data_IF_285032320327
#
_entry.id   IF_285032320327
#
_cell.length_a   1.000
_cell.length_b   1.000
_cell.length_c   1.000
_cell.angle_alpha   90.00
_cell.angle_beta   90.00
_cell.angle_gamma   90.00
#
_symmetry.space_group_name_H-M   'P 1'
#
loop_
_entity.id
_entity.type
_entity.pdbx_description
1 polymer ?
#
# COMPACT_ATOMS: atom_id res chain seq x y z
N UNK A 1 21.76 82.28 21.39
CA UNK A 1 20.90 82.98 20.28
C UNK A 1 20.42 82.14 18.90
N UNK A 2 19.69 81.81 18.69
CA UNK A 2 18.15 81.98 19.06
C UNK A 2 17.74 80.30 19.09
N UNK A 3 16.98 79.86 19.90
CA UNK A 3 15.28 81.06 20.43
C UNK A 3 14.59 79.85 19.28
N UNK A 4 13.15 79.23 19.03
CA UNK A 4 11.96 79.76 19.72
C UNK A 4 11.27 78.15 20.16
N UNK A 5 10.70 77.41 20.93
CA UNK A 5 9.00 77.76 21.59
C UNK A 5 8.53 77.20 21.04
N UNK A 6 7.07 76.03 21.48
CA UNK A 6 6.29 76.64 22.38
C UNK A 6 5.97 74.99 22.56
N UNK A 7 5.75 75.32 24.72
CA UNK A 7 4.14 74.50 24.90
C UNK A 7 3.15 75.01 25.10
N UNK A 8 2.13 74.71 25.95
CA UNK A 8 1.42 73.47 25.89
C UNK A 8 -0.56 74.61 25.98
N UNK A 9 -1.60 73.64 26.64
CA UNK A 9 -2.61 73.85 26.99
C UNK A 9 -3.87 73.02 26.46
N UNK A 10 -4.98 72.64 27.24
CA UNK A 10 -5.49 72.84 28.48
C UNK A 10 -6.49 71.29 27.99
N UNK A 11 -6.83 70.88 29.02
CA UNK A 11 -7.49 70.89 30.56
C UNK A 11 -9.03 70.48 30.37
N UNK A 12 -10.16 69.77 30.79
CA UNK A 12 -11.34 69.66 31.97
C UNK A 12 -12.78 70.31 31.20
N UNK A 13 -13.60 69.81 31.16
CA UNK A 13 -14.80 69.34 32.02
C UNK A 13 -15.46 68.41 31.49
N UNK A 14 -16.14 67.31 32.09
CA UNK A 14 -17.67 67.53 33.09
C UNK A 14 -18.94 67.73 32.44
N UNK A 15 -19.97 66.81 32.82
CA UNK A 15 -21.68 67.53 32.83
C UNK A 15 -22.28 67.24 31.43
N UNK A 16 -23.02 66.27 31.92
CA UNK A 16 -24.69 66.23 32.14
C UNK A 16 -25.55 66.80 31.29
N UNK A 17 -26.91 65.84 30.95
CA UNK A 17 -27.50 65.39 32.22
C UNK A 17 -29.25 65.19 30.84
N UNK A 18 -30.18 63.90 31.41
CA UNK A 18 -31.42 63.76 31.62
C UNK A 18 -32.36 64.17 30.43
N UNK A 19 -33.35 63.19 29.60
CA UNK A 19 -34.33 62.80 30.21
C UNK A 19 -35.01 61.50 29.83
N UNK A 20 -35.42 60.51 30.77
CA UNK A 20 -36.99 60.21 31.13
C UNK A 20 -37.78 59.26 29.92
N UNK A 21 -38.34 57.91 30.13
CA UNK A 21 -39.64 57.51 30.71
C UNK A 21 -39.44 56.31 30.35
N UNK A 22 -38.95 55.25 31.67
CA UNK A 22 -40.27 54.53 32.30
C UNK A 22 -41.58 53.94 31.62
N UNK A 23 -42.09 52.73 32.45
CA UNK A 23 -43.53 51.84 32.45
C UNK A 23 -42.73 50.81 33.56
N UNK A 24 -43.50 50.55 34.72
CA UNK A 24 -43.26 49.70 35.62
C UNK A 24 -44.46 48.96 36.08
N UNK A 25 -44.53 47.81 36.45
CA UNK A 25 -45.26 47.22 37.75
C UNK A 25 -45.08 45.93 38.25
N UNK A 26 -44.90 45.55 39.48
CA UNK A 26 -44.23 44.74 40.70
C UNK A 26 -45.16 43.37 41.06
N UNK A 27 -44.88 42.49 41.77
CA UNK A 27 -45.42 41.52 42.35
C UNK A 27 -44.29 40.31 42.81
N UNK A 28 -43.89 40.25 43.62
CA UNK A 28 -43.96 40.11 45.17
C UNK A 28 -44.15 38.43 45.46
N UNK A 29 -42.76 37.98 46.48
CA UNK A 29 -42.05 36.66 46.65
C UNK A 29 -42.79 35.59 47.06
N UNK A 30 -42.74 34.24 47.26
CA UNK A 30 -43.53 33.18 47.71
C UNK A 30 -42.73 31.97 47.52
N UNK A 31 -42.26 31.12 48.88
CA UNK A 31 -41.29 30.53 49.16
C UNK A 31 -42.03 28.66 48.71
N UNK A 32 -40.79 28.11 48.26
CA UNK A 32 -41.45 26.70 48.04
C UNK A 32 -40.29 25.41 48.37
N UNK A 33 -40.67 24.17 48.88
CA UNK A 33 -39.78 23.45 49.51
C UNK A 33 -38.78 22.58 49.04
N UNK A 34 -37.90 21.85 49.15
CA UNK A 34 -36.83 21.21 48.81
C UNK A 34 -37.19 19.72 47.72
N UNK A 35 -36.93 20.05 46.76
CA UNK A 35 -37.05 18.60 45.76
C UNK A 35 -36.36 18.27 45.68
N UNK A 36 -36.53 16.13 46.52
CA UNK A 36 -35.66 15.25 46.37
C UNK A 36 -35.05 14.61 45.21
N UNK A 37 -34.17 14.69 44.67
CA UNK A 37 -33.80 14.75 43.00
C UNK A 37 -32.31 14.89 43.15
N UNK A 38 -31.55 15.41 43.53
CA UNK A 38 -30.10 15.46 43.48
C UNK A 38 -29.19 14.67 44.40
N UNK A 39 -29.75 13.59 43.45
CA UNK A 39 -28.50 11.95 43.00
C UNK A 39 -27.89 11.72 41.79
N UNK A 40 -29.31 12.02 40.65
CA UNK A 40 -28.37 11.45 39.21
C UNK A 40 -28.26 11.90 38.15
N UNK A 41 -27.26 13.53 38.85
CA UNK A 41 -26.64 14.09 37.19
C UNK A 41 -24.89 13.51 36.84
N UNK A 42 -24.35 12.93 37.81
CA UNK A 42 -23.02 12.53 38.20
C UNK A 42 -22.98 11.65 37.27
N UNK A 43 -23.52 10.21 37.22
CA UNK A 43 -23.78 9.17 36.11
C UNK A 43 -23.60 9.21 34.69
N UNK A 44 -23.82 10.38 34.35
CA UNK A 44 -24.73 10.54 32.88
C UNK A 44 -23.50 11.35 32.15
N UNK A 45 -22.31 12.05 32.83
CA UNK A 45 -21.17 12.77 32.52
C UNK A 45 -19.55 11.54 32.39
N UNK A 46 -19.85 10.59 32.92
CA UNK A 46 -19.10 9.64 32.71
C UNK A 46 -18.99 8.79 31.35
N UNK A 47 -20.14 8.74 30.97
CA UNK A 47 -20.67 8.03 29.98
C UNK A 47 -20.45 8.46 28.17
N UNK A 48 -19.87 9.40 28.24
CA UNK A 48 -19.69 10.41 26.77
C UNK A 48 -18.18 10.15 26.51
N UNK A 49 -17.78 9.24 26.82
CA UNK A 49 -16.40 8.52 26.74
C UNK A 49 -15.79 7.89 25.53
N UNK A 50 -16.04 8.44 24.36
CA UNK A 50 -15.44 7.54 22.74
C UNK A 50 -16.86 6.31 23.02
N UNK A 51 -17.96 6.53 22.22
CA UNK A 51 -18.48 5.59 21.48
C UNK A 51 -17.77 4.63 20.62
N UNK A 52 -17.68 3.58 21.64
CA UNK A 52 -16.67 2.34 21.15
C UNK A 52 -17.07 1.82 20.00
N UNK A 53 -16.99 2.22 19.08
CA UNK A 53 -17.53 1.31 17.31
C UNK A 53 -16.68 -0.14 17.62
N UNK A 54 -17.55 -1.19 17.60
CA UNK A 54 -17.41 -2.31 17.94
C UNK A 54 -16.23 -2.66 16.62
N UNK A 55 -15.02 -2.94 16.72
CA UNK A 55 -13.83 -3.08 16.25
C UNK A 55 -14.78 -4.24 14.86
N UNK A 56 -14.19 -3.97 13.37
CA UNK A 56 -14.95 -4.95 12.33
C UNK A 56 -14.33 -6.19 12.47
N UNK A 57 -15.27 -7.48 12.82
CA UNK A 57 -14.93 -8.44 12.76
C UNK A 57 -13.94 -9.21 12.17
N UNK A 58 -13.74 -8.95 11.37
CA UNK A 58 -12.82 -9.16 9.99
C UNK A 58 -11.23 -8.68 10.37
N UNK A 59 -11.48 -7.61 11.17
CA UNK A 59 -9.69 -7.07 12.12
C UNK A 59 -9.31 -7.84 13.26
N UNK A 60 -10.54 -8.23 13.79
CA UNK A 60 -10.26 -8.56 14.97
C UNK A 60 -9.92 -10.22 15.33
N UNK A 61 -10.25 -10.80 13.65
CA UNK A 61 -9.86 -11.86 13.52
C UNK A 61 -8.54 -12.31 12.30
N UNK A 62 -7.94 -10.81 11.88
CA UNK A 62 -6.62 -10.98 11.86
C UNK A 62 -6.01 -10.35 12.73
N UNK A 63 -6.27 -9.80 13.40
CA UNK A 63 -4.87 -9.53 14.60
C UNK A 63 -4.94 -10.50 15.49
N UNK A 64 -6.01 -11.62 15.84
CA UNK A 64 -5.71 -12.87 16.37
C UNK A 64 -5.09 -14.05 15.82
N UNK A 65 -5.16 -14.10 14.27
CA UNK A 65 -4.01 -14.58 13.22
C UNK A 65 -2.45 -14.17 13.45
N UNK A 66 -2.22 -12.99 13.08
CA UNK A 66 -1.16 -12.46 13.16
C UNK A 66 -0.47 -11.62 13.96
N UNK A 67 -1.49 -11.50 15.51
CA UNK A 67 -0.11 -10.93 16.54
C UNK A 67 -0.66 -12.21 17.74
N UNK A 68 -1.07 -13.27 17.07
CA UNK A 68 -1.36 -14.88 18.23
C UNK A 68 -2.21 -14.27 19.72
N UNK A 69 -3.00 -13.26 19.55
CA UNK A 69 -3.77 -12.64 20.52
C UNK A 69 -5.47 -13.42 20.58
N UNK A 70 -5.85 -13.70 22.01
CA UNK A 70 -7.17 -13.82 21.84
C UNK A 70 -8.05 -12.75 21.40
N UNK A 71 -9.63 -13.39 21.02
CA UNK A 71 -10.48 -12.44 20.57
C UNK A 71 -10.23 -11.23 21.70
N UNK A 72 -10.50 -11.41 22.94
CA UNK A 72 -10.67 -10.26 24.43
C UNK A 72 -9.26 -9.80 24.37
N UNK A 73 -8.03 -9.92 23.75
CA UNK A 73 -6.76 -9.38 24.01
C UNK A 73 -6.80 -8.32 22.85
N UNK A 74 -7.27 -8.81 21.84
CA UNK A 74 -7.37 -8.14 20.53
C UNK A 74 -8.49 -6.89 20.93
N UNK A 75 -9.50 -6.98 21.29
CA UNK A 75 -10.61 -6.07 22.20
C UNK A 75 -9.98 -5.18 22.58
N UNK A 76 -9.05 -5.24 23.72
CA UNK A 76 -8.68 -4.98 25.06
C UNK A 76 -7.60 -4.19 24.15
N UNK A 77 -6.72 -4.62 23.52
CA UNK A 77 -5.68 -4.03 22.55
C UNK A 77 -6.27 -3.03 21.65
N UNK A 78 -6.76 -2.87 21.17
CA UNK A 78 -7.96 -1.77 20.16
C UNK A 78 -8.05 -0.49 20.79
N UNK A 79 -8.49 -0.87 22.50
CA UNK A 79 -9.57 0.10 22.98
C UNK A 79 -8.20 0.45 24.11
N UNK A 80 -7.06 0.24 24.56
CA UNK A 80 -6.03 0.83 24.75
C UNK A 80 -5.21 1.31 24.23
N UNK A 81 -5.16 1.06 23.18
CA UNK A 81 -4.51 2.05 21.85
C UNK A 81 -5.09 3.34 20.78
N UNK A 82 -6.87 2.98 21.28
CA UNK A 82 -7.74 4.33 21.07
C UNK A 82 -7.17 5.64 22.57
N UNK A 83 -7.23 4.59 23.77
CA UNK A 83 -6.23 5.88 24.65
C UNK A 83 -5.16 6.24 24.47
N UNK A 84 -4.07 5.44 24.33
CA UNK A 84 -3.04 5.78 24.36
C UNK A 84 -2.65 7.32 22.77
N UNK A 85 -3.17 7.10 22.21
CA UNK A 85 -3.46 8.27 20.95
C UNK A 85 -3.95 9.56 21.58
N UNK A 86 -5.02 9.03 22.10
CA UNK A 86 -5.68 10.29 23.04
C UNK A 86 -4.83 10.82 23.71
N UNK A 87 -4.33 10.24 24.93
CA UNK A 87 -3.15 10.47 25.96
C UNK A 87 -2.21 11.28 25.04
N UNK A 88 -1.27 10.61 24.11
CA UNK A 88 -0.14 11.13 23.22
C UNK A 88 -0.36 12.28 22.86
N UNK A 89 -1.82 13.07 22.35
CA UNK A 89 -1.86 14.19 21.38
C UNK A 89 -1.97 15.01 22.21
N UNK A 90 -2.31 14.71 23.77
CA UNK A 90 -2.64 15.60 24.99
C UNK A 90 -1.32 16.21 25.42
N UNK A 91 -0.13 15.07 25.64
CA UNK A 91 0.73 15.10 26.18
C UNK A 91 2.10 15.39 25.33
N UNK A 92 1.84 15.49 23.94
CA UNK A 92 3.09 15.87 23.19
C UNK A 92 2.58 17.64 23.09
N UNK A 93 1.51 18.18 22.97
CA UNK A 93 1.02 19.17 23.05
C UNK A 93 1.70 20.13 24.51
N UNK A 94 1.72 19.90 25.38
CA UNK A 94 1.68 20.01 26.64
C UNK A 94 3.37 20.25 27.17
N UNK A 95 4.05 18.94 26.22
CA UNK A 95 5.50 19.00 26.57
C UNK A 95 6.41 19.80 25.67
N UNK A 96 5.94 20.25 24.44
CA UNK A 96 6.34 20.91 23.52
C UNK A 96 7.59 20.51 23.19
N UNK A 97 8.71 21.15 22.90
CA UNK A 97 10.26 20.76 23.05
C UNK A 97 10.88 20.30 23.71
N UNK A 98 10.01 19.87 24.63
CA UNK A 98 10.71 18.43 25.83
C UNK A 98 9.79 16.90 25.46
N UNK A 99 9.13 17.28 24.39
CA UNK A 99 8.76 15.54 24.00
C UNK A 99 10.05 15.16 23.08
N UNK A 100 10.24 13.49 23.66
CA UNK A 100 10.99 12.63 23.08
C UNK A 100 10.88 11.61 22.08
N UNK A 101 9.24 11.59 22.07
CA UNK A 101 8.24 10.39 21.47
C UNK A 101 7.71 9.72 22.43
N UNK A 102 7.04 8.58 21.87
CA UNK A 102 5.98 7.96 22.93
C UNK A 102 6.06 6.43 21.82
N UNK A 103 5.35 5.39 22.75
CA UNK A 103 5.25 4.09 22.17
C UNK A 103 4.13 2.88 23.61
N UNK A 104 3.85 2.43 22.87
CA UNK A 104 2.81 1.72 23.91
C UNK A 104 3.61 0.20 24.14
N UNK A 105 3.40 -0.77 24.93
CA UNK A 105 4.23 -2.11 25.12
C UNK A 105 3.19 -2.81 25.74
N UNK A 106 3.61 -4.43 25.69
CA UNK A 106 2.86 -5.11 26.16
C UNK A 106 1.98 -5.70 25.22
N UNK A 107 1.76 -6.94 25.34
CA UNK A 107 0.85 -7.83 23.75
C UNK A 107 -0.49 -6.76 23.86
N UNK A 108 -1.14 -6.65 24.99
CA UNK A 108 -2.26 -5.34 25.11
C UNK A 108 -2.09 -3.92 24.58
N UNK A 109 -1.21 -3.57 25.11
CA UNK A 109 -0.77 -2.39 25.06
C UNK A 109 -1.05 -1.03 25.87
N UNK A 110 -1.48 -1.95 27.28
CA UNK A 110 -1.85 -0.90 28.00
C UNK A 110 -0.96 -0.47 28.71
N UNK A 111 0.25 -0.07 28.37
CA UNK A 111 1.05 0.91 29.10
C UNK A 111 1.60 1.85 28.13
N UNK A 112 1.49 3.16 27.47
CA UNK A 112 1.50 4.06 27.40
C UNK A 112 2.84 4.94 27.74
N UNK A 113 4.51 4.46 26.92
CA UNK A 113 5.32 5.34 27.98
C UNK A 113 5.47 6.83 26.77
N UNK A 114 5.70 8.03 27.71
CA UNK A 114 6.25 9.17 27.15
C UNK A 114 7.50 9.48 27.13
N UNK A 115 8.26 9.67 26.54
CA UNK A 115 10.05 9.68 26.61
C UNK A 115 10.16 11.71 26.25
N UNK A 116 10.73 12.06 27.49
CA UNK A 116 10.95 13.34 27.76
C UNK A 116 12.74 13.99 27.85
N UNK A 117 12.60 14.81 27.54
CA UNK A 117 14.32 15.46 28.02
C UNK A 117 14.44 16.27 28.91
N UNK A 118 13.20 16.55 29.88
CA UNK A 118 12.82 17.33 30.61
C UNK A 118 11.86 16.79 31.90
N UNK A 119 12.88 16.42 33.04
CA UNK A 119 12.65 15.54 34.45
C UNK A 119 11.39 16.38 34.47
N UNK A 120 11.36 17.92 35.16
CA UNK A 120 10.39 18.62 35.82
C UNK A 120 9.28 18.22 34.78
N UNK A 121 9.13 17.59 33.73
CA UNK A 121 7.99 17.00 32.90
C UNK A 121 7.32 15.66 33.78
N UNK A 122 7.92 14.82 34.02
CA UNK A 122 7.37 13.29 34.64
C UNK A 122 6.18 13.43 35.25
N UNK A 123 5.87 14.68 35.92
CA UNK A 123 4.91 14.68 37.09
C UNK A 123 3.76 14.95 36.05
N UNK A 124 3.63 15.70 34.78
CA UNK A 124 2.81 16.18 33.78
C UNK A 124 2.54 14.73 33.18
N UNK A 125 3.36 13.67 32.86
CA UNK A 125 3.13 12.71 32.00
C UNK A 125 2.60 11.61 33.06
N UNK A 126 2.64 11.81 34.39
CA UNK A 126 2.04 10.24 35.17
C UNK A 126 0.08 11.09 35.18
N UNK A 127 0.19 12.19 35.30
CA UNK A 127 -1.28 12.80 35.82
C UNK A 127 -1.46 13.04 34.37
N UNK A 128 -1.41 12.77 33.13
CA UNK A 128 -2.15 12.42 31.80
C UNK A 128 -2.70 10.60 31.91
N UNK A 129 -1.58 9.90 32.17
CA UNK A 129 -1.75 8.85 32.49
C UNK A 129 -1.50 7.36 31.43
N UNK A 130 0.12 8.11 31.29
CA UNK A 130 1.11 7.59 30.39
C UNK A 130 2.49 7.54 31.68
N UNK A 131 3.16 6.87 31.48
CA UNK A 131 4.66 6.45 32.11
C UNK A 131 5.99 6.77 31.34
N UNK A 132 6.63 8.46 32.43
CA UNK A 132 7.31 9.09 32.04
C UNK A 132 8.80 8.02 31.46
N UNK A 133 9.62 8.10 30.30
CA UNK A 133 11.12 7.79 30.50
C UNK A 133 11.90 9.05 30.18
N UNK A 134 12.79 9.38 31.23
CA UNK A 134 13.76 10.56 31.13
C UNK A 134 14.46 10.06 29.95
N UNK A 135 15.25 10.73 28.98
CA UNK A 135 15.90 10.43 28.08
C UNK A 135 16.67 11.68 27.42
N UNK A 136 17.86 11.62 26.91
CA UNK A 136 18.83 12.60 26.71
C UNK A 136 18.62 13.80 25.33
N UNK A 137 18.15 13.34 24.65
CA UNK A 137 17.72 14.42 23.32
C UNK A 137 16.13 14.26 23.08
N UNK A 138 15.64 15.58 22.92
CA UNK A 138 14.18 15.69 21.98
C UNK A 138 13.97 15.33 20.65
N UNK A 139 12.68 15.06 20.41
CA UNK A 139 12.37 14.67 19.20
C UNK A 139 12.80 15.52 18.30
N UNK A 140 12.82 16.73 18.38
CA UNK A 140 12.78 17.90 17.32
C UNK A 140 14.35 17.98 17.11
N UNK A 141 15.42 17.37 18.05
CA UNK A 141 16.85 17.35 17.48
C UNK A 141 17.12 15.86 16.94
N UNK A 142 16.12 15.08 17.48
CA UNK A 142 16.33 14.22 16.47
C UNK A 142 15.76 13.60 15.00
N UNK A 143 14.38 14.71 15.18
CA UNK A 143 14.29 14.69 13.44
C UNK A 143 15.31 15.98 12.57
N UNK A 144 15.45 16.48 13.23
CA UNK A 144 16.41 17.66 12.67
C UNK A 144 17.60 16.67 11.92
N UNK A 145 18.16 15.88 12.41
CA UNK A 145 19.31 14.92 12.05
C UNK A 145 18.96 14.24 10.77
N UNK A 146 17.55 13.53 11.40
CA UNK A 146 17.38 13.04 10.04
C UNK A 146 16.58 13.53 8.96
N UNK A 147 16.31 14.96 8.92
CA UNK A 147 16.33 15.66 7.50
C UNK A 147 17.23 16.32 7.38
N UNK A 148 18.25 15.69 7.76
CA UNK A 148 19.51 15.87 7.27
C UNK A 148 20.11 15.05 6.14
N UNK A 149 19.48 13.88 6.28
CA UNK A 149 19.70 12.77 5.38
C UNK A 149 18.67 12.90 4.64
N UNK A 150 17.63 12.94 5.02
CA UNK A 150 16.80 12.81 3.66
C UNK A 150 16.74 14.11 2.54
N UNK A 151 17.95 15.32 2.83
CA UNK A 151 18.14 15.80 1.68
C UNK A 151 19.28 15.42 0.74
N UNK A 152 20.00 14.45 1.06
CA UNK A 152 20.82 13.81 0.28
C UNK A 152 20.61 13.50 -1.17
N UNK A 153 18.95 13.01 -1.16
CA UNK A 153 18.30 12.76 -2.43
C UNK A 153 18.62 11.29 -2.87
N UNK A 154 20.13 11.24 -3.19
CA UNK A 154 20.08 9.23 -3.48
C UNK A 154 20.96 9.01 -1.99
N UNK A 155 20.35 8.00 -1.45
CA UNK A 155 20.96 6.98 -0.55
C UNK A 155 21.43 5.74 -1.75
N UNK A 156 22.88 5.04 -0.42
CA UNK A 156 22.85 3.46 -1.49
C UNK A 156 22.17 3.25 -1.48
N UNK A 157 22.13 1.91 -2.40
CA UNK A 157 21.42 0.99 -2.57
C UNK A 157 21.62 0.09 -1.47
N UNK A 158 22.84 0.11 -0.61
CA UNK A 158 22.91 -0.60 0.32
C UNK A 158 22.54 0.10 1.91
N UNK A 159 21.53 1.09 1.79
CA UNK A 159 21.53 2.05 2.86
C UNK A 159 20.13 2.19 2.74
N UNK A 160 18.63 1.71 2.10
CA UNK A 160 17.66 1.73 2.15
C UNK A 160 16.64 2.18 3.31
N UNK A 161 17.61 2.46 4.60
CA UNK A 161 16.04 2.55 5.18
C UNK A 161 16.92 3.37 6.85
N UNK A 162 16.33 4.83 7.17
CA UNK A 162 16.67 5.55 8.08
C UNK A 162 15.59 5.92 8.84
N UNK A 163 15.81 6.24 10.19
CA UNK A 163 14.32 6.81 11.06
C UNK A 163 14.78 7.16 12.11
N UNK A 164 13.74 8.25 12.77
CA UNK A 164 13.93 8.65 14.24
C UNK A 164 13.44 7.22 15.37
N UNK A 165 14.53 5.94 16.03
CA UNK A 165 14.05 5.36 16.93
C UNK A 165 13.74 6.00 18.13
N UNK A 166 12.68 6.31 18.61
CA UNK A 166 12.24 6.71 19.75
C UNK A 166 12.55 6.06 21.12
N UNK A 167 12.65 4.97 20.90
CA UNK A 167 13.11 3.82 22.14
C UNK A 167 14.40 3.73 22.25
N UNK A 168 15.61 3.92 21.28
CA UNK A 168 16.90 3.70 21.86
C UNK A 168 17.24 5.56 21.11
N UNK A 169 16.07 6.75 21.53
CA UNK A 169 16.87 7.93 21.73
C UNK A 169 18.06 8.16 20.55
N UNK A 170 17.85 7.43 19.13
CA UNK A 170 18.57 7.61 18.55
C UNK A 170 18.12 8.33 17.27
N UNK A 171 18.95 8.59 15.73
CA UNK A 171 18.36 7.85 14.56
C UNK A 171 19.19 7.20 14.06
N UNK A 172 18.38 6.17 13.53
CA UNK A 172 19.17 4.38 12.97
C UNK A 172 19.15 4.61 11.61
N UNK A 173 20.21 4.13 10.85
CA UNK A 173 20.32 3.77 9.72
C UNK A 173 20.62 2.35 9.67
N UNK A 174 20.12 1.91 8.70
CA UNK A 174 19.75 0.51 8.34
C UNK A 174 20.68 0.16 7.39
N UNK A 175 21.24 -0.82 7.11
CA UNK A 175 22.60 -0.82 6.10
C UNK A 175 23.51 -2.27 5.99
N UNK A 176 23.38 -2.52 4.76
CA UNK A 176 24.20 -3.87 4.39
C UNK A 176 25.46 -3.52 4.23
N UNK A 177 26.00 -2.44 4.45
CA UNK A 177 27.71 -2.29 4.10
C UNK A 177 27.49 -0.62 4.82
N UNK A 178 27.99 -0.56 6.46
CA UNK A 178 28.14 0.62 7.24
C UNK A 178 28.96 1.83 6.74
N UNK A 179 30.50 1.15 5.74
CA UNK A 179 30.98 1.95 5.54
C UNK A 179 30.26 2.98 4.52
N UNK A 180 29.32 2.72 3.75
CA UNK A 180 28.56 3.48 2.75
C UNK A 180 27.96 4.40 3.79
N UNK A 181 27.38 3.16 4.57
CA UNK A 181 26.31 4.08 5.19
C UNK A 181 26.74 5.37 6.31
N UNK A 182 27.91 5.20 6.69
CA UNK A 182 28.69 6.41 7.29
C UNK A 182 29.04 7.46 5.85
N UNK A 183 29.45 7.16 5.05
CA UNK A 183 29.52 7.73 3.89
C UNK A 183 28.33 8.84 3.42
N UNK A 184 27.40 8.29 3.26
CA UNK A 184 25.73 8.92 3.68
C UNK A 184 25.75 9.50 4.81
N UNK A 185 26.01 9.38 5.85
CA UNK A 185 25.69 9.75 7.01
C UNK A 185 26.63 11.81 7.37
N UNK A 186 27.93 11.29 6.36
CA UNK A 186 28.53 12.29 6.60
C UNK A 186 28.32 13.29 5.23
N UNK A 187 27.60 13.16 4.35
CA UNK A 187 27.33 13.58 3.14
C UNK A 187 25.73 14.49 3.51
N UNK A 188 25.12 13.95 5.01
CA UNK A 188 23.79 14.78 5.21
C UNK A 188 24.41 15.51 6.33
N UNK A 189 25.80 15.63 6.58
CA UNK A 189 25.93 16.52 7.76
C UNK A 189 25.19 16.29 8.88
N UNK A 190 24.42 15.26 9.42
CA UNK A 190 23.95 14.77 10.39
C UNK A 190 25.10 15.17 11.58
N UNK A 191 24.74 15.08 12.77
CA UNK A 191 25.66 14.99 14.09
C UNK A 191 25.62 13.38 14.37
N UNK A 192 27.06 13.00 14.04
CA UNK A 192 27.27 11.50 13.77
C UNK A 192 26.95 10.93 15.51
N UNK A 193 26.80 11.86 16.37
CA UNK A 193 26.41 11.37 18.30
C UNK A 193 24.58 10.88 18.27
N UNK A 194 24.20 11.53 17.21
CA UNK A 194 22.63 11.29 17.34
C UNK A 194 22.02 10.19 16.27
N UNK A 195 23.09 9.41 15.79
CA UNK A 195 22.91 8.65 14.29
C UNK A 195 23.70 7.10 14.56
N UNK A 196 23.43 5.78 15.08
CA UNK A 196 23.44 4.91 14.69
C UNK A 196 23.18 4.06 13.49
N UNK A 197 24.80 3.39 12.91
CA UNK A 197 24.26 2.47 12.21
C UNK A 197 24.01 1.16 12.42
N UNK A 198 23.03 0.79 12.30
CA UNK A 198 22.93 -1.00 12.39
C UNK A 198 23.03 -1.58 10.82
N UNK A 199 23.84 -2.86 11.11
CA UNK A 199 24.14 -4.06 9.89
C UNK A 199 22.57 -4.21 9.56
N UNK A 200 22.02 -4.80 8.30
CA UNK A 200 20.53 -4.70 8.05
C UNK A 200 21.01 -5.93 6.49
N UNK A 201 20.23 -6.66 6.46
CA UNK A 201 20.03 -6.84 4.91
C UNK A 201 18.46 -6.52 4.37
N UNK A 202 17.69 -5.38 5.33
CA UNK A 202 16.71 -4.97 4.80
C UNK A 202 16.44 -4.71 3.43
N UNK A 203 16.12 -4.82 2.21
CA UNK A 203 15.95 -4.22 0.96
C UNK A 203 14.21 -4.19 0.72
N UNK A 204 14.12 -2.85 0.96
CA UNK A 204 12.59 -2.76 0.42
C UNK A 204 12.18 -2.62 -0.95
N UNK A 205 10.78 -3.09 -1.14
CA UNK A 205 10.81 -3.41 -2.75
C UNK A 205 9.05 -3.12 -2.64
N UNK A 206 8.94 -2.26 -3.68
CA UNK A 206 7.33 -2.02 -4.15
C UNK A 206 6.61 -3.07 -4.55
N UNK A 207 5.09 -3.27 -3.94
CA UNK A 207 4.42 -4.52 -4.35
C UNK A 207 3.69 -4.50 -5.38
N UNK A 208 4.00 -5.58 -6.71
CA UNK A 208 2.99 -5.36 -8.17
C UNK A 208 2.10 -6.37 -8.44
N UNK A 209 1.34 -6.52 -8.97
CA UNK A 209 0.26 -8.07 -9.16
C UNK A 209 0.62 -8.46 -10.74
N UNK A 210 0.83 -9.68 -11.10
CA UNK A 210 0.70 -10.30 -12.36
C UNK A 210 -0.63 -10.79 -12.87
N UNK A 211 -1.50 -10.57 -13.37
CA UNK A 211 -2.82 -10.85 -14.21
C UNK A 211 -2.33 -11.35 -15.98
N UNK A 212 -3.19 -12.14 -16.30
CA UNK A 212 -3.46 -12.19 -17.24
C UNK A 212 -4.08 -11.02 -18.15
N UNK A 213 -3.53 -10.84 -19.85
CA UNK A 213 -3.84 -9.49 -19.99
C UNK A 213 -3.24 -8.36 -19.47
N UNK A 214 -2.69 -8.07 -18.46
CA UNK A 214 -1.50 -6.94 -18.80
C UNK A 214 -0.77 -7.25 -19.46
N UNK A 215 -0.25 -5.71 -19.83
CA UNK A 215 0.74 -5.50 -20.96
C UNK A 215 2.53 -6.17 -20.27
N UNK A 216 3.32 -6.27 -20.48
CA UNK A 216 4.26 -6.81 -20.84
C UNK A 216 5.19 -5.75 -21.75
N UNK A 217 6.67 -5.46 -21.39
CA UNK A 217 7.17 -5.16 -22.61
C UNK A 217 8.57 -5.84 -22.80
N UNK A 218 8.87 -6.41 -23.67
CA UNK A 218 10.35 -7.01 -24.26
C UNK A 218 11.20 -6.22 -24.31
N UNK A 219 12.36 -6.20 -23.81
CA UNK A 219 13.76 -5.56 -24.50
C UNK A 219 13.81 -3.79 -24.57
N UNK A 220 12.27 -3.81 -23.91
CA UNK A 220 11.91 -1.77 -23.84
C UNK A 220 11.26 -1.86 -25.40
N UNK A 221 11.55 -2.81 -26.52
CA UNK A 221 11.00 -2.14 -28.43
C UNK A 221 9.54 -2.81 -28.09
N UNK A 222 9.38 -4.05 -27.96
CA UNK A 222 8.30 -5.15 -28.47
C UNK A 222 7.11 -5.07 -27.08
N UNK A 223 5.75 -4.84 -27.42
CA UNK A 223 4.49 -5.09 -26.21
C UNK A 223 3.75 -6.92 -26.77
N UNK A 224 3.61 -7.39 -25.64
CA UNK A 224 2.89 -8.76 -25.79
C UNK A 224 1.92 -8.48 -24.43
N UNK A 225 0.82 -9.08 -24.18
CA UNK A 225 0.28 -9.79 -23.26
C UNK A 225 0.26 -10.72 -22.24
N UNK A 226 0.39 -10.71 -20.93
CA UNK A 226 0.53 -11.63 -19.68
C UNK A 226 -0.88 -12.68 -20.36
N UNK A 227 -0.20 -14.21 -20.21
CA UNK A 227 -0.97 -15.26 -20.67
C UNK A 227 -1.93 -15.74 -19.46
N UNK A 228 -0.64 -16.61 -18.60
CA UNK A 228 -1.19 -16.66 -16.95
C UNK A 228 -0.30 -16.62 -15.78
N UNK A 229 -0.80 -16.27 -14.53
CA UNK A 229 0.06 -16.68 -13.68
C UNK A 229 0.75 -17.91 -13.23
N UNK A 230 2.03 -18.06 -13.03
CA UNK A 230 2.22 -19.87 -12.87
C UNK A 230 3.35 -19.66 -11.55
N UNK A 231 4.00 -21.12 -11.00
CA UNK A 231 4.76 -20.86 -10.10
C UNK A 231 6.15 -22.14 -10.92
N UNK A 232 7.20 -22.32 -10.37
CA UNK A 232 8.45 -23.41 -11.15
C UNK A 232 8.98 -23.45 -9.19
N UNK A 233 8.58 -24.45 -8.66
CA UNK A 233 8.64 -24.38 -7.29
C UNK A 233 8.18 -23.06 -6.10
N UNK A 234 9.79 -22.49 -5.95
CA UNK A 234 9.34 -21.11 -5.87
C UNK A 234 9.45 -19.44 -6.51
N UNK A 235 9.75 -20.09 -7.53
CA UNK A 235 10.13 -19.18 -8.52
C UNK A 235 8.52 -18.77 -8.91
N UNK A 236 8.43 -17.40 -9.14
CA UNK A 236 7.30 -16.68 -9.83
C UNK A 236 6.95 -16.34 -11.13
N UNK A 237 6.11 -15.83 -12.10
CA UNK A 237 6.23 -15.90 -13.35
C UNK A 237 5.01 -15.96 -14.05
N UNK A 238 4.84 -16.20 -15.60
CA UNK A 238 3.65 -16.10 -16.26
C UNK A 238 4.20 -16.60 -17.50
N UNK A 239 3.20 -17.61 -17.81
CA UNK A 239 3.11 -18.02 -18.93
C UNK A 239 2.90 -17.12 -20.68
N UNK A 240 3.35 -16.84 -21.93
CA UNK A 240 2.94 -15.89 -22.43
C UNK A 240 3.31 -16.91 -23.86
N UNK A 241 3.31 -15.87 -25.31
CA UNK A 241 3.56 -16.70 -26.63
C UNK A 241 5.07 -17.00 -26.91
N UNK A 242 5.54 -17.78 -27.09
CA UNK A 242 6.87 -17.70 -28.23
C UNK A 242 7.45 -17.01 -28.36
N UNK A 243 6.76 -16.26 -29.70
CA UNK A 243 7.10 -15.40 -30.78
C UNK A 243 7.39 -14.13 -29.56
N UNK A 244 6.98 -13.84 -29.13
CA UNK A 244 7.26 -12.62 -27.90
C UNK A 244 8.77 -11.51 -27.76
N UNK A 245 9.11 -13.35 -27.39
CA UNK A 245 10.56 -13.08 -26.69
C UNK A 245 11.62 -14.72 -26.87
N UNK A 246 12.93 -14.43 -26.53
CA UNK A 246 13.60 -15.64 -26.53
C UNK A 246 14.37 -15.73 -25.09
N UNK A 247 14.97 -16.50 -24.75
CA UNK A 247 15.24 -16.97 -23.57
C UNK A 247 16.43 -15.91 -22.91
N UNK A 248 16.72 -15.27 -22.28
CA UNK A 248 17.59 -14.38 -21.56
C UNK A 248 16.67 -12.98 -22.14
N UNK A 249 15.62 -12.72 -22.80
CA UNK A 249 15.13 -11.14 -22.53
C UNK A 249 14.37 -10.95 -21.69
N UNK A 250 14.75 -9.52 -21.08
CA UNK A 250 14.69 -8.73 -20.19
C UNK A 250 13.16 -8.01 -20.12
N UNK A 251 12.50 -8.36 -19.55
CA UNK A 251 11.02 -7.60 -19.45
C UNK A 251 10.65 -6.51 -18.23
N UNK A 252 9.90 -5.59 -18.76
CA UNK A 252 8.80 -4.16 -17.83
C UNK A 252 7.26 -4.38 -17.66
N UNK A 253 7.24 -4.65 -16.56
CA UNK A 253 5.63 -4.96 -16.66
C UNK A 253 5.04 -3.70 -16.89
N UNK A 254 3.43 -3.47 -16.45
CA UNK A 254 2.25 -2.64 -17.14
C UNK A 254 2.98 -1.30 -16.66
N UNK A 255 3.37 -1.14 -15.88
CA UNK A 255 3.77 0.34 -14.84
C UNK A 255 5.53 0.55 -15.39
N UNK A 256 6.06 0.04 -16.35
CA UNK A 256 7.45 0.58 -16.98
C UNK A 256 8.02 -0.01 -16.12
N UNK A 257 8.28 -0.43 -14.80
CA UNK A 257 8.82 -1.28 -13.72
C UNK A 257 9.54 -2.59 -14.49
N UNK A 258 10.97 -2.86 -13.75
CA UNK A 258 11.84 -4.41 -14.31
C UNK A 258 10.76 -5.49 -13.56
N UNK A 259 10.37 -5.91 -14.20
CA UNK A 259 9.74 -7.30 -14.37
C UNK A 259 9.95 -8.60 -13.90
N UNK A 260 10.51 -9.41 -15.36
CA UNK A 260 11.37 -10.61 -15.03
C UNK A 260 12.15 -10.89 -16.17
N UNK A 261 12.62 -11.84 -16.80
CA UNK A 261 14.06 -12.65 -17.47
C UNK A 261 12.68 -13.62 -18.19
N UNK A 262 12.73 -14.36 -19.51
CA UNK A 262 12.25 -15.11 -20.47
C UNK A 262 13.36 -16.33 -20.21
N UNK A 263 12.76 -17.23 -19.53
CA UNK A 263 13.73 -18.48 -19.06
C UNK A 263 14.17 -19.51 -20.65
N UNK A 264 12.35 -19.85 -21.05
CA UNK A 264 12.58 -20.95 -22.44
C UNK A 264 11.39 -20.10 -22.76
N UNK A 265 11.94 -20.32 -24.58
CA UNK A 265 10.67 -20.01 -25.31
C UNK A 265 10.81 -20.83 -26.92
N UNK A 266 9.61 -21.28 -27.56
CA UNK A 266 9.40 -22.16 -28.65
C UNK A 266 8.87 -21.53 -29.63
N UNK A 267 9.24 -21.30 -30.68
CA UNK A 267 8.54 -20.84 -31.79
C UNK A 267 9.58 -21.03 -32.82
N UNK A 268 9.19 -21.53 -34.30
CA UNK A 268 7.69 -21.91 -34.32
C UNK A 268 7.61 -23.64 -33.75
N UNK A 269 6.85 -24.03 -34.48
CA UNK A 269 6.41 -25.87 -33.92
C UNK A 269 5.22 -25.73 -33.22
N UNK A 270 5.74 -25.15 -32.00
CA UNK A 270 4.70 -24.53 -30.80
C UNK A 270 4.81 -23.05 -30.94
N UNK A 271 3.98 -22.13 -30.08
CA UNK A 271 4.02 -20.94 -29.60
C UNK A 271 3.72 -20.73 -28.18
N UNK A 272 4.76 -21.12 -26.95
CA UNK A 272 4.58 -20.41 -25.64
C UNK A 272 6.03 -20.81 -25.54
N UNK A 273 6.55 -19.64 -24.18
CA UNK A 273 7.38 -18.97 -23.59
C UNK A 273 7.08 -19.02 -21.45
N UNK A 274 7.59 -19.26 -21.17
CA UNK A 274 7.71 -18.66 -19.54
C UNK A 274 8.85 -17.41 -19.18
N UNK A 275 8.09 -16.46 -18.37
CA UNK A 275 9.22 -15.59 -18.00
C UNK A 275 9.26 -15.84 -16.30
N UNK A 276 10.16 -15.72 -15.56
CA UNK A 276 10.58 -15.80 -14.52
C UNK A 276 10.21 -14.17 -14.00
N UNK A 277 9.47 -13.87 -12.80
CA UNK A 277 9.46 -12.39 -12.25
C UNK A 277 10.72 -12.32 -11.41
N UNK A 278 11.03 -10.76 -11.06
CA UNK A 278 11.43 -10.30 -9.58
C UNK A 278 10.64 -10.61 -8.41
N UNK A 279 11.03 -10.74 -6.70
CA UNK A 279 10.20 -10.56 -6.36
C UNK A 279 9.07 -9.49 -5.90
N UNK A 280 9.17 -8.60 -6.76
CA UNK A 280 8.25 -7.54 -6.47
C UNK A 280 6.90 -7.71 -7.28
N UNK A 281 7.25 -8.60 -7.86
CA UNK A 281 5.52 -8.90 -9.05
C UNK A 281 4.85 -10.61 -8.01
N UNK A 282 4.14 -10.56 -7.97
CA UNK A 282 3.03 -11.22 -7.05
C UNK A 282 1.99 -12.24 -8.13
N UNK A 283 2.28 -13.02 -8.64
CA UNK A 283 1.53 -13.68 -9.23
C UNK A 283 0.14 -14.14 -8.29
N UNK A 284 -1.15 -13.55 -9.01
CA UNK A 284 -2.71 -13.91 -8.94
C UNK A 284 -2.99 -14.78 -9.82
N UNK A 285 -4.45 -15.12 -9.14
CA UNK A 285 -5.41 -15.86 -9.88
C UNK A 285 -5.96 -15.00 -10.78
N UNK A 286 -5.76 -14.38 -11.53
CA UNK A 286 -6.61 -13.33 -12.03
C UNK A 286 -6.26 -13.47 -13.77
N UNK A 287 -7.20 -13.36 -14.57
CA UNK A 287 -7.12 -12.59 -16.17
C UNK A 287 -8.26 -11.47 -15.76
N UNK A 288 -7.41 -9.97 -16.64
CA UNK A 288 -8.03 -8.81 -16.75
C UNK A 288 -9.53 -9.40 -17.41
N UNK A 289 -10.92 -9.02 -16.95
CA UNK A 289 -11.70 -9.12 -17.80
C UNK A 289 -12.39 -8.12 -18.21
N UNK A 290 -13.33 -7.61 -19.35
CA UNK A 290 -13.81 -6.76 -19.45
C UNK A 290 -14.39 -5.80 -18.25
N UNK A 291 -14.14 -4.30 -18.87
CA UNK A 291 -13.96 -3.10 -17.81
C UNK A 291 -12.68 -3.10 -16.72
N UNK A 292 -11.95 -3.43 -16.69
CA UNK A 292 -10.72 -4.12 -16.40
C UNK A 292 -11.31 -4.92 -14.50
N UNK A 293 -12.31 -5.54 -14.75
CA UNK A 293 -12.66 -6.60 -13.59
C UNK A 293 -11.57 -7.72 -13.48
N UNK A 294 -11.42 -8.13 -12.48
CA UNK A 294 -10.92 -9.47 -12.32
C UNK A 294 -11.88 -10.72 -12.54
N UNK A 295 -11.30 -12.05 -13.67
CA UNK A 295 -12.05 -13.28 -13.99
C UNK A 295 -11.10 -14.06 -13.06
N UNK A 296 -11.36 -14.96 -12.16
CA UNK A 296 -10.51 -16.15 -11.14
C UNK A 296 -10.69 -17.34 -12.31
N UNK A 297 -9.14 -17.43 -12.09
CA UNK A 297 -8.78 -18.59 -12.58
C UNK A 297 -8.54 -19.91 -11.42
N UNK A 298 -9.42 -20.78 -11.75
CA UNK A 298 -9.94 -22.07 -11.09
C UNK A 298 -9.06 -23.65 -11.27
N UNK A 299 -8.51 -23.25 -12.69
CA UNK A 299 -7.98 -24.66 -13.48
C UNK A 299 -8.26 -24.60 -14.35
N UNK A 300 -7.53 -25.86 -15.65
CA UNK A 300 -7.31 -25.95 -16.53
C UNK A 300 -8.30 -26.67 -17.88
N UNK A 301 -9.20 -26.91 -17.12
CA UNK A 301 -10.01 -28.24 -17.91
C UNK A 301 -10.28 -27.56 -19.72
N UNK A 302 -10.13 -28.31 -20.40
CA UNK A 302 -10.52 -27.93 -21.84
C UNK A 302 -11.81 -27.94 -22.17
N UNK A 303 -11.82 -26.73 -22.96
CA UNK A 303 -13.16 -26.86 -23.30
C UNK A 303 -13.55 -27.49 -24.70
N UNK A 304 -14.49 -27.51 -24.80
CA UNK A 304 -15.21 -28.57 -26.27
C UNK A 304 -14.95 -27.55 -27.30
N UNK A 305 -15.21 -27.98 -28.61
CA UNK A 305 -15.58 -27.44 -29.72
C UNK A 305 -17.48 -26.36 -29.48
N UNK A 306 -17.33 -25.69 -29.85
CA UNK A 306 -18.81 -24.96 -29.50
C UNK A 306 -18.69 -24.00 -28.43
N UNK A 307 -17.83 -24.55 -27.25
CA UNK A 307 -17.77 -23.74 -26.21
C UNK A 307 -17.70 -21.93 -26.09
N UNK A 308 -18.53 -21.28 -25.26
CA UNK A 308 -18.09 -19.86 -24.90
C UNK A 308 -16.51 -19.83 -24.87
N UNK A 309 -15.63 -18.95 -25.46
CA UNK A 309 -14.41 -18.80 -24.69
C UNK A 309 -13.97 -16.94 -24.92
N UNK A 310 -13.43 -16.51 -24.15
CA UNK A 310 -13.23 -15.26 -23.96
C UNK A 310 -11.46 -14.99 -23.63
N UNK A 311 -10.66 -13.91 -24.47
CA UNK A 311 -9.68 -13.56 -24.58
C UNK A 311 -9.41 -12.35 -24.03
N UNK A 312 -8.39 -11.87 -23.32
CA UNK A 312 -7.80 -10.81 -22.80
C UNK A 312 -6.22 -10.38 -23.31
N UNK A 313 -6.60 -9.28 -23.69
CA UNK A 313 -5.18 -8.97 -24.07
C UNK A 313 -5.19 -7.63 -23.93
N UNK A 314 -3.77 -6.84 -23.77
CA UNK A 314 -3.54 -5.22 -23.60
C UNK A 314 -3.55 -4.36 -24.98
N UNK A 315 -4.34 -4.79 -25.85
CA UNK A 315 -4.45 -4.00 -27.36
C UNK A 315 -6.03 -3.71 -26.78
N UNK A 316 -6.87 -4.81 -27.53
CA UNK A 316 -7.83 -4.67 -27.58
C UNK A 316 -8.54 -4.87 -26.15
N UNK A 317 -8.68 -5.41 -25.06
CA UNK A 317 -9.40 -5.70 -24.21
C UNK A 317 -9.60 -7.16 -24.39
N UNK A 318 -11.04 -6.96 -24.00
CA UNK A 318 -11.61 -8.10 -23.75
C UNK A 318 -12.92 -8.59 -24.53
N UNK A 319 -12.64 -9.78 -24.89
CA UNK A 319 -13.29 -10.01 -26.91
C UNK A 319 -14.02 -11.54 -26.29
N UNK A 320 -15.13 -12.01 -26.21
CA UNK A 320 -15.45 -13.43 -26.60
C UNK A 320 -15.88 -13.50 -28.02
N UNK A 321 -16.33 -15.09 -27.83
CA UNK A 321 -16.48 -15.84 -29.15
C UNK A 321 -16.46 -17.08 -28.74
N UNK A 322 -16.35 -18.36 -29.57
CA UNK A 322 -16.55 -19.74 -29.66
C UNK A 322 -15.60 -20.80 -30.15
N UNK A 323 -15.10 -22.09 -29.36
CA UNK A 323 -14.14 -22.45 -30.20
C UNK A 323 -14.61 -23.27 -31.24
N UNK A 324 -13.81 -23.28 -32.36
CA UNK A 324 -14.23 -23.63 -33.70
C UNK A 324 -13.26 -24.99 -34.00
N UNK A 325 -11.90 -25.41 -33.49
CA UNK A 325 -11.66 -26.54 -33.65
C UNK A 325 -10.45 -26.97 -32.55
N UNK A 326 -9.78 -27.48 -32.27
CA UNK A 326 -9.28 -28.31 -31.52
C UNK A 326 -7.78 -29.04 -32.34
N UNK A 327 -6.86 -28.88 -31.80
CA UNK A 327 -5.40 -29.64 -32.50
C UNK A 327 -5.30 -29.06 -33.98
N UNK A 328 -5.72 -27.88 -34.41
CA UNK A 328 -4.94 -27.54 -35.56
C UNK A 328 -3.73 -26.79 -35.76
N UNK A 329 -3.33 -27.09 -37.26
CA UNK A 329 -2.15 -26.56 -37.93
C UNK A 329 -2.33 -25.44 -38.51
N UNK A 330 -1.10 -24.16 -37.80
CA UNK A 330 -1.32 -23.26 -38.77
C UNK A 330 -0.27 -22.94 -39.20
N UNK A 331 0.15 -22.08 -40.47
CA UNK A 331 1.32 -21.45 -40.87
C UNK A 331 1.72 -20.32 -40.79
N UNK A 332 2.30 -19.89 -40.22
CA UNK A 332 2.85 -18.39 -40.00
C UNK A 332 4.09 -18.11 -41.14
N UNK A 333 5.19 -16.64 -41.09
CA UNK A 333 6.12 -16.39 -42.42
C UNK A 333 7.18 -17.62 -41.62
N UNK A 334 7.29 -17.40 -40.50
CA UNK A 334 8.04 -18.23 -39.63
C UNK A 334 8.54 -19.68 -39.33
N UNK A 335 6.74 -20.17 -39.49
CA UNK A 335 7.00 -21.33 -39.88
C UNK A 335 5.64 -22.13 -39.21
N UNK A 336 5.45 -23.49 -39.61
CA UNK A 336 4.25 -23.83 -38.83
C UNK A 336 4.17 -24.28 -37.18
N UNK A 337 2.98 -23.84 -36.61
CA UNK A 337 2.68 -23.73 -35.11
C UNK A 337 1.75 -25.31 -35.36
N UNK A 338 2.05 -26.24 -34.59
CA UNK A 338 0.86 -27.35 -34.28
C UNK A 338 -0.10 -27.27 -33.18
N UNK A 339 -1.05 -28.49 -32.69
CA UNK A 339 -1.51 -28.23 -31.87
C UNK A 339 -2.46 -26.78 -30.82
N UNK A 340 -2.49 -25.85 -32.02
CA UNK A 340 -3.53 -24.77 -31.48
C UNK A 340 -4.79 -24.94 -31.66
N UNK A 341 -5.30 -24.28 -30.89
CA UNK A 341 -6.88 -24.04 -31.08
C UNK A 341 -7.06 -23.01 -31.83
N UNK A 342 -8.35 -22.97 -32.93
CA UNK A 342 -9.04 -22.09 -33.41
C UNK A 342 -10.23 -21.57 -33.30
N UNK A 343 -10.34 -20.62 -32.99
CA UNK A 343 -11.32 -20.13 -32.16
C UNK A 343 -12.41 -18.48 -33.41
N UNK A 344 -13.22 -18.16 -33.41
CA UNK A 344 -13.31 -16.59 -33.81
C UNK A 344 -13.45 -15.89 -33.14
N UNK A 345 -12.64 -15.76 -31.74
CA UNK A 345 -12.35 -14.17 -31.48
C UNK A 345 -11.16 -13.80 -31.65
N UNK A 346 -11.88 -12.19 -32.02
CA UNK A 346 -11.01 -11.30 -32.77
C UNK A 346 -9.50 -11.44 -32.03
N UNK A 347 -8.67 -10.16 -32.57
CA UNK A 347 -7.65 -10.14 -31.73
C UNK A 347 -6.64 -9.57 -32.78
N UNK A 348 -5.68 -8.58 -32.35
CA UNK A 348 -4.75 -7.60 -33.28
C UNK A 348 -3.76 -7.70 -32.48
N UNK A 349 -2.39 -6.88 -33.12
CA UNK A 349 -1.25 -7.06 -32.75
C UNK A 349 -0.70 -6.38 -30.81
N UNK A 350 0.08 -7.09 -30.66
CA UNK A 350 0.02 -6.75 -28.76
C UNK A 350 -0.91 -7.49 -28.23
N UNK A 351 -1.93 -8.00 -28.62
CA UNK A 351 -2.66 -9.39 -27.69
C UNK A 351 -1.90 -10.72 -28.07
N UNK A 352 -0.89 -10.91 -28.72
CA UNK A 352 -0.05 -12.32 -28.36
C UNK A 352 0.43 -12.03 -26.78
N UNK A 353 0.25 -13.89 -27.04
CA UNK A 353 0.45 -14.53 -24.93
C UNK A 353 -0.40 -13.86 -24.48
N UNK A 354 -1.83 -13.23 -24.89
CA UNK A 354 -2.55 -12.92 -23.84
C UNK A 354 -3.68 -14.13 -23.42
N UNK A 355 -4.11 -13.92 -22.10
CA UNK A 355 -5.03 -15.16 -22.10
C UNK A 355 -6.34 -15.24 -23.22
N UNK A 356 -6.71 -16.59 -23.30
CA UNK A 356 -7.71 -17.29 -23.42
C UNK A 356 -8.59 -18.19 -22.37
N UNK A 357 -9.50 -17.63 -21.74
CA UNK A 357 -10.42 -18.53 -20.39
C UNK A 357 -11.63 -18.81 -21.31
N UNK A 358 -12.49 -19.76 -20.57
CA UNK A 358 -13.96 -20.16 -20.70
C UNK A 358 -14.01 -20.59 -19.48
N UNK A 359 -15.53 -20.01 -18.78
CA UNK A 359 -15.37 -20.32 -17.48
C UNK A 359 -14.51 -19.42 -16.36
N UNK A 360 -13.84 -19.94 -15.89
CA UNK A 360 -12.47 -20.17 -14.59
C UNK A 360 -11.84 -20.92 -14.89
N UNK A 361 -11.89 -21.44 -16.54
CA UNK A 361 -10.63 -22.71 -17.22
C UNK A 361 -9.36 -21.66 -17.91
N UNK A 362 -8.25 -21.72 -17.80
CA UNK A 362 -7.58 -21.29 -18.46
C UNK A 362 -7.44 -21.93 -19.39
N UNK A 363 -7.21 -21.77 -20.87
CA UNK A 363 -7.13 -22.67 -22.07
C UNK A 363 -6.15 -22.27 -22.50
N UNK A 364 -5.73 -21.06 -22.63
CA UNK A 364 -4.50 -20.72 -23.35
C UNK A 364 -3.95 -19.70 -23.78
N UNK A 365 -2.42 -19.24 -24.66
CA UNK A 365 -2.74 -17.77 -24.80
C UNK A 365 -2.67 -17.86 -26.16
N UNK A 366 -2.80 -16.56 -26.60
CA UNK A 366 -3.22 -15.86 -28.22
C UNK A 366 -0.89 -15.92 -29.11
N UNK A 367 -1.81 -16.95 -30.14
CA UNK A 367 -0.85 -17.06 -30.78
C UNK A 367 -0.69 -16.03 -32.21
N UNK A 368 -2.09 -15.97 -32.99
CA UNK A 368 -1.93 -15.00 -33.89
C UNK A 368 -3.20 -15.48 -34.66
N UNK A 369 -3.80 -14.68 -35.48
CA UNK A 369 -4.72 -14.90 -35.91
C UNK A 369 -4.75 -13.75 -37.54
N UNK A 370 -6.69 -13.38 -38.50
CA UNK A 370 -6.36 -13.10 -39.36
C UNK A 370 -7.43 -12.44 -38.92
N UNK A 371 -7.87 -11.08 -39.88
CA UNK A 371 -8.64 -10.01 -39.49
C UNK A 371 -8.61 -9.44 -38.32
N UNK A 372 -9.75 -8.33 -37.72
CA UNK A 372 -9.56 -7.47 -36.68
C UNK A 372 -10.56 -8.11 -35.57
N UNK A 373 -10.26 -6.83 -34.55
CA UNK A 373 -11.82 -6.33 -33.41
C UNK A 373 -12.59 -5.79 -34.18
N UNK A 374 -12.79 -4.89 -35.55
CA UNK A 374 -13.67 -4.02 -36.05
C UNK A 374 -14.58 -5.09 -37.01
N UNK A 375 -13.99 -5.88 -37.72
CA UNK A 375 -14.91 -6.77 -38.86
C UNK A 375 -14.70 -8.09 -38.60
N UNK A 376 -13.98 -8.83 -37.32
CA UNK A 376 -14.20 -9.83 -37.21
C UNK A 376 -13.00 -10.60 -37.43
N UNK A 377 -12.53 -11.67 -37.36
CA UNK A 377 -11.52 -12.35 -37.71
C UNK A 377 -11.49 -13.80 -37.04
N UNK A 378 -10.45 -14.62 -37.75
CA UNK A 378 -9.68 -16.05 -36.64
C UNK A 378 -8.73 -15.91 -35.68
N UNK A 379 -8.63 -16.11 -34.59
CA UNK A 379 -7.71 -16.76 -33.84
C UNK A 379 -7.23 -17.64 -33.76
N UNK A 380 -5.87 -17.65 -33.51
CA UNK A 380 -5.46 -19.25 -32.70
C UNK A 380 -4.58 -19.36 -32.04
N UNK A 381 -4.66 -20.08 -30.72
CA UNK A 381 -3.80 -19.82 -29.25
C UNK A 381 -3.32 -20.99 -28.62
N UNK A 382 -2.09 -21.14 -28.50
CA UNK A 382 -1.76 -22.16 -27.60
C UNK A 382 -2.48 -22.57 -26.58
N UNK A 383 -2.52 -24.43 -26.35
CA UNK A 383 -3.02 -24.40 -25.33
C UNK A 383 -2.11 -24.31 -24.02
N UNK A 384 -2.91 -24.29 -22.86
CA UNK A 384 -1.94 -23.89 -21.46
C UNK A 384 -1.13 -25.20 -20.68
N UNK A 385 -2.05 -26.17 -20.91
CA UNK A 385 -1.80 -27.25 -20.22
C UNK A 385 -0.16 -27.97 -21.24
N UNK A 386 -0.08 -28.00 -22.49
CA UNK A 386 1.48 -28.47 -23.11
C UNK A 386 2.84 -27.10 -22.33
N UNK A 387 1.99 -26.28 -22.37
CA UNK A 387 3.45 -25.02 -22.10
C UNK A 387 3.78 -25.08 -20.37
N UNK A 388 2.73 -25.51 -19.56
CA UNK A 388 2.78 -26.01 -17.79
C UNK A 388 3.48 -27.31 -17.87
N UNK A 389 3.65 -28.42 -18.94
CA UNK A 389 3.91 -29.59 -18.90
C UNK A 389 5.61 -29.45 -19.26
N UNK A 390 5.52 -28.92 -20.64
CA UNK A 390 6.95 -28.53 -20.86
C UNK A 390 8.08 -28.08 -20.37
N UNK A 391 7.68 -27.13 -19.37
CA UNK A 391 8.93 -26.48 -18.40
C UNK A 391 8.22 -26.38 -17.05
N UNK A 392 7.58 -27.91 -16.48
CA UNK A 392 7.47 -28.01 -15.21
C UNK A 392 6.35 -26.93 -14.26
N UNK A 393 5.53 -26.31 -14.93
CA UNK A 393 4.80 -24.66 -13.91
C UNK A 393 3.36 -25.70 -13.54
N UNK A 394 3.23 -24.96 -12.49
CA UNK A 394 2.05 -24.61 -11.79
C UNK A 394 1.21 -23.81 -12.23
N UNK A 395 0.19 -23.73 -12.81
CA UNK A 395 -1.14 -22.98 -12.80
C UNK A 395 -1.16 -21.75 -11.49
N UNK A 396 -1.21 -20.72 -11.36
CA UNK A 396 -1.49 -20.15 -10.16
C UNK A 396 -3.03 -19.66 -10.33
N UNK A 397 -4.12 -20.63 -8.96
CA UNK A 397 -5.53 -21.02 -9.16
C UNK A 397 -6.15 -20.10 -7.17
N UNK A 398 -7.23 -19.51 -7.02
CA UNK A 398 -8.04 -18.85 -6.26
C UNK A 398 -9.20 -19.70 -6.19
#
# INVERSE_FOLDING_TARGET
MPDRRRFPRHAVTAGCAVAVSAITLMAGPASAAPNPGAVASDQHAAQSAVSVTKPPPAMLEAMQRDLGLSESQAQARLANEARAMATDEKVRTNLGDAFAGSWVTGPTSDVLIVATNDASKAGAILAAGAQPQIVGRSLGTLTAAKEALDRVGDAPASTPVWYVDVRSNSVVVLSSNPAEAEAFIDAGGADKSLVRVEQSAEQPQTFYDLRGGDPYYINNSSRCSIGFSVRRGSTNGFVTAGHCGRAGDRTTGYNGVAQGVFQSSRFPGSDYAWVAVNSNWTPRPYVKGSGGGNVTVKGSNVAPVGSSICRSGSTTGWHCGYVQQLNTSVRYSQGTVSGVTRTNVCAEPGDSGGSFISGSQAQGMTSGGSGNCRTGGTTYFQPVRPALSAFGLTLVTG
#
